data_IF_066749848196
#
_entry.id   IF_066749848196
#
_cell.length_a   1.000
_cell.length_b   1.000
_cell.length_c   1.000
_cell.angle_alpha   90.00
_cell.angle_beta   90.00
_cell.angle_gamma   90.00
#
_symmetry.space_group_name_H-M   'P 1'
#
loop_
_entity.id
_entity.type
_entity.pdbx_description
1 polymer ?
#
# COMPACT_ATOMS: atom_id res chain seq x y z
N UNK A 1 -26.89 -29.31 -29.68
CA UNK A 1 -27.02 -29.99 -27.79
C UNK A 1 -25.60 -30.55 -27.65
N UNK A 2 -24.85 -30.59 -26.89
CA UNK A 2 -23.88 -31.41 -26.92
C UNK A 2 -23.51 -30.51 -25.44
N UNK A 3 -23.75 -30.87 -23.86
CA UNK A 3 -23.37 -30.55 -22.74
C UNK A 3 -21.71 -31.17 -22.83
N UNK A 4 -20.78 -29.65 -22.56
CA UNK A 4 -19.76 -30.01 -21.81
C UNK A 4 -19.86 -30.07 -20.35
N UNK A 5 -19.59 -31.67 -20.26
CA UNK A 5 -19.63 -32.32 -18.98
C UNK A 5 -18.23 -32.18 -18.18
N UNK A 6 -17.41 -30.53 -18.37
CA UNK A 6 -16.34 -30.69 -17.24
C UNK A 6 -16.49 -30.96 -15.89
N UNK A 7 -16.55 -32.10 -15.33
CA UNK A 7 -16.44 -32.74 -14.44
C UNK A 7 -15.31 -32.12 -13.51
N UNK A 8 -15.51 -31.19 -13.03
CA UNK A 8 -13.96 -30.96 -11.62
C UNK A 8 -14.29 -31.68 -11.00
N UNK A 9 -12.84 -33.19 -10.96
CA UNK A 9 -13.21 -33.99 -9.72
C UNK A 9 -12.83 -32.93 -8.88
N UNK A 10 -13.03 -34.12 -7.47
CA UNK A 10 -12.85 -33.75 -6.20
C UNK A 10 -11.70 -32.58 -5.74
N UNK A 11 -10.16 -32.72 -6.24
CA UNK A 11 -9.02 -32.08 -6.46
C UNK A 11 -8.99 -30.51 -6.76
N UNK A 12 -10.55 -30.51 -7.72
CA UNK A 12 -10.05 -29.15 -7.87
C UNK A 12 -11.34 -28.31 -8.08
N UNK A 13 -12.20 -28.92 -6.99
CA UNK A 13 -13.18 -28.20 -5.69
C UNK A 13 -12.57 -27.88 -4.33
N UNK A 14 -11.62 -28.70 -4.00
CA UNK A 14 -10.52 -28.61 -2.90
C UNK A 14 -9.63 -27.32 -2.80
N UNK A 15 -9.37 -26.93 -4.22
CA UNK A 15 -8.23 -26.29 -4.50
C UNK A 15 -8.81 -24.77 -4.70
N UNK A 16 -9.96 -24.95 -5.17
CA UNK A 16 -10.65 -23.98 -5.32
C UNK A 16 -11.45 -23.35 -3.99
N UNK A 17 -11.53 -24.13 -2.44
CA UNK A 17 -12.23 -23.83 -1.91
C UNK A 17 -10.90 -23.23 -0.96
N UNK A 18 -9.57 -24.23 -1.13
CA UNK A 18 -8.49 -22.94 -0.41
C UNK A 18 -8.15 -21.82 -1.05
N UNK A 19 -8.17 -21.38 -2.13
CA UNK A 19 -7.96 -20.18 -2.98
C UNK A 19 -8.65 -19.40 -2.52
N UNK A 20 -10.25 -20.02 -1.75
CA UNK A 20 -11.19 -18.65 -1.27
C UNK A 20 -11.10 -18.54 0.24
N UNK A 21 -10.29 -19.64 0.71
CA UNK A 21 -10.31 -19.17 2.12
C UNK A 21 -8.48 -18.12 2.58
N UNK A 22 -7.77 -18.54 1.67
CA UNK A 22 -6.65 -18.20 1.45
C UNK A 22 -6.94 -16.19 1.09
N UNK A 23 -7.90 -16.12 0.25
CA UNK A 23 -8.59 -14.81 -0.09
C UNK A 23 -8.57 -13.81 0.77
N UNK A 24 -9.72 -14.99 1.39
CA UNK A 24 -10.31 -14.31 2.95
C UNK A 24 -9.80 -13.70 3.55
N UNK A 25 -8.31 -14.76 4.20
CA UNK A 25 -8.00 -14.91 5.12
C UNK A 25 -6.45 -13.16 5.07
N UNK A 26 -6.28 -13.07 3.65
CA UNK A 26 -5.48 -11.98 3.01
C UNK A 26 -6.36 -10.66 3.43
N UNK A 27 -7.77 -10.83 2.92
CA UNK A 27 -8.49 -9.62 2.99
C UNK A 27 -8.41 -9.34 5.01
N UNK A 28 -8.90 -10.41 5.50
CA UNK A 28 -8.41 -10.42 7.54
C UNK A 28 -7.80 -9.78 7.42
N UNK A 29 -6.51 -10.17 7.13
CA UNK A 29 -5.33 -9.98 7.68
C UNK A 29 -5.05 -8.51 7.36
N UNK A 30 -5.23 -7.51 6.17
CA UNK A 30 -4.70 -6.37 5.81
C UNK A 30 -6.16 -5.52 6.29
N UNK A 31 -7.26 -6.13 6.36
CA UNK A 31 -8.39 -5.04 6.63
C UNK A 31 -9.32 -5.19 7.60
N UNK A 32 -8.71 -5.81 8.56
CA UNK A 32 -9.18 -6.40 9.85
C UNK A 32 -7.96 -6.30 11.11
N UNK A 33 -6.58 -6.73 10.79
CA UNK A 33 -5.71 -6.43 11.73
C UNK A 33 -5.82 -7.81 12.48
N UNK A 34 -4.63 -8.33 13.30
CA UNK A 34 -4.66 -9.19 14.20
C UNK A 34 -5.18 -8.38 15.72
N UNK A 35 -5.44 -7.15 15.32
CA UNK A 35 -5.72 -6.88 17.11
C UNK A 35 -6.51 -5.73 16.68
N UNK A 36 -8.13 -5.49 16.06
CA UNK A 36 -8.82 -4.76 15.89
C UNK A 36 -9.04 -3.80 17.31
N UNK A 37 -9.75 -2.83 17.06
CA UNK A 37 -9.88 -2.01 18.32
C UNK A 37 -9.56 -1.59 19.29
N UNK A 38 -7.48 -1.97 19.32
CA UNK A 38 -7.17 -1.01 20.05
C UNK A 38 -7.32 -0.07 21.17
N UNK A 39 -7.28 -0.07 22.04
CA UNK A 39 -7.08 0.90 23.31
C UNK A 39 -6.20 1.68 23.51
N UNK A 40 -6.25 3.03 22.81
CA UNK A 40 -5.53 3.53 23.13
C UNK A 40 -4.94 4.67 24.15
N UNK A 41 -6.12 4.66 25.06
CA UNK A 41 -5.83 5.06 26.34
C UNK A 41 -5.40 4.21 27.29
N UNK A 42 -4.70 2.77 26.50
CA UNK A 42 -4.00 2.20 27.81
C UNK A 42 -2.60 2.53 27.54
N UNK A 43 -2.00 2.72 28.63
CA UNK A 43 -0.20 2.97 28.87
C UNK A 43 0.52 1.95 28.23
N UNK A 44 -0.19 0.47 27.88
CA UNK A 44 0.96 -0.49 27.17
C UNK A 44 0.77 0.32 25.64
N UNK A 45 0.14 1.16 24.89
CA UNK A 45 0.13 0.94 23.94
C UNK A 45 1.63 2.27 23.45
N UNK A 46 2.09 2.61 24.38
CA UNK A 46 3.13 3.60 24.78
C UNK A 46 4.35 3.20 24.75
N UNK A 47 4.45 1.51 24.98
CA UNK A 47 5.60 1.34 25.13
C UNK A 47 6.09 0.25 23.76
N UNK A 48 7.08 0.72 22.91
CA UNK A 48 7.44 0.33 21.86
C UNK A 48 7.94 -1.25 21.64
N UNK A 49 8.63 -1.50 22.94
CA UNK A 49 8.37 -3.30 23.31
C UNK A 49 7.16 -4.37 23.05
N UNK A 50 6.26 -3.30 23.18
CA UNK A 50 4.98 -4.16 23.22
C UNK A 50 4.68 -4.19 21.72
N UNK A 51 4.62 -3.36 20.99
CA UNK A 51 4.72 -3.73 19.15
C UNK A 51 5.98 -4.31 18.65
N UNK A 52 6.85 -4.80 19.47
CA UNK A 52 8.23 -5.50 18.66
C UNK A 52 7.69 -7.13 19.45
N UNK A 53 6.78 -7.56 20.56
CA UNK A 53 6.54 -8.97 20.76
C UNK A 53 5.54 -9.23 19.97
N UNK A 54 4.58 -8.76 18.70
CA UNK A 54 3.31 -9.57 18.57
C UNK A 54 3.48 -11.00 17.85
N UNK A 55 4.11 -12.01 18.48
CA UNK A 55 4.10 -13.07 18.49
C UNK A 55 2.91 -13.94 17.35
N UNK A 56 1.74 -13.51 17.98
CA UNK A 56 0.46 -13.77 17.05
C UNK A 56 0.74 -13.07 15.50
N UNK A 57 0.34 -12.21 15.53
CA UNK A 57 0.57 -11.34 14.23
C UNK A 57 1.57 -12.01 13.43
N UNK A 58 3.06 -12.29 13.95
CA UNK A 58 3.84 -12.82 13.19
C UNK A 58 3.84 -14.46 12.59
N UNK A 59 2.96 -15.45 13.18
CA UNK A 59 3.04 -16.49 13.09
C UNK A 59 1.65 -16.58 12.30
N UNK A 60 0.55 -15.74 12.63
CA UNK A 60 -0.44 -15.78 11.41
C UNK A 60 -0.15 -15.18 10.08
N UNK A 61 0.92 -13.77 9.96
CA UNK A 61 1.64 -13.65 8.46
C UNK A 61 3.05 -14.91 8.52
N UNK A 62 3.24 -15.46 8.92
CA UNK A 62 4.30 -16.60 8.54
C UNK A 62 3.54 -18.25 8.09
N UNK A 63 2.30 -18.25 9.25
CA UNK A 63 1.36 -19.33 8.48
C UNK A 63 0.45 -18.75 6.79
N UNK A 64 0.44 -17.99 6.72
CA UNK A 64 -0.37 -17.00 5.57
C UNK A 64 0.41 -17.22 4.50
N UNK A 65 1.44 -16.86 4.82
CA UNK A 65 2.19 -16.43 3.56
C UNK A 65 3.30 -17.54 3.10
N UNK A 66 2.94 -19.03 3.76
CA UNK A 66 3.68 -20.34 3.78
C UNK A 66 2.51 -20.87 3.02
N UNK A 67 1.13 -20.76 2.97
CA UNK A 67 0.24 -21.39 2.51
C UNK A 67 0.49 -20.42 0.99
N UNK A 68 0.05 -19.39 0.83
CA UNK A 68 0.37 -18.61 -0.27
C UNK A 68 1.14 -19.66 -0.80
N UNK A 69 1.89 -19.14 -0.92
CA UNK A 69 3.79 -19.65 -1.04
C UNK A 69 3.54 -21.19 -2.36
N UNK A 70 3.21 -22.29 -0.71
CA UNK A 70 2.67 -23.20 -1.35
C UNK A 70 1.58 -23.14 -2.62
N UNK A 71 0.59 -22.43 -2.36
CA UNK A 71 -0.50 -22.55 -3.43
C UNK A 71 0.39 -21.79 -5.09
N UNK A 72 0.95 -20.81 -4.83
CA UNK A 72 1.55 -20.14 -5.91
C UNK A 72 2.47 -21.18 -6.44
N UNK A 73 3.43 -22.23 -5.93
CA UNK A 73 4.44 -22.42 -6.41
C UNK A 73 3.55 -24.22 -7.25
N UNK A 74 2.54 -24.42 -6.80
CA UNK A 74 1.70 -25.56 -7.14
C UNK A 74 0.76 -25.07 -7.97
N UNK A 75 0.93 -23.28 -8.74
CA UNK A 75 0.07 -22.87 -10.08
C UNK A 75 0.68 -23.33 -11.40
N UNK A 76 0.02 -23.33 -12.45
CA UNK A 76 0.61 -23.21 -13.61
C UNK A 76 1.25 -21.78 -13.97
N UNK A 77 0.64 -20.75 -13.07
CA UNK A 77 0.93 -19.25 -13.40
C UNK A 77 1.98 -18.93 -12.68
N UNK A 78 2.60 -20.25 -11.91
CA UNK A 78 4.11 -19.89 -11.62
C UNK A 78 4.85 -18.98 -11.99
N UNK A 79 5.33 -18.71 -13.38
CA UNK A 79 6.54 -18.23 -14.28
C UNK A 79 5.66 -16.90 -14.11
N UNK A 80 4.43 -16.51 -13.92
CA UNK A 80 4.15 -14.66 -14.09
C UNK A 80 4.12 -14.16 -13.12
N UNK A 81 4.41 -14.61 -11.75
CA UNK A 81 4.11 -14.47 -10.51
C UNK A 81 5.84 -13.45 -10.36
N UNK A 82 5.59 -13.03 -9.45
CA UNK A 82 7.17 -12.01 -8.85
C UNK A 82 8.10 -11.28 -10.15
N UNK A 83 7.25 -10.45 -11.11
CA UNK A 83 7.95 -9.80 -12.49
C UNK A 83 7.28 -8.36 -12.30
N UNK A 84 8.43 -7.52 -12.13
CA UNK A 84 10.19 -8.45 -13.35
C UNK A 84 11.19 -8.55 -12.23
N UNK A 85 11.97 -9.88 -12.25
CA UNK A 85 12.50 -10.82 -11.12
C UNK A 85 13.52 -10.05 -11.21
N UNK A 86 14.17 -9.42 -11.97
CA UNK A 86 15.90 -9.38 -12.14
C UNK A 86 15.91 -7.94 -11.31
N UNK A 87 14.64 -6.86 -11.77
CA UNK A 87 14.41 -6.07 -10.79
C UNK A 87 14.36 -5.89 -9.53
N UNK A 88 13.69 -7.10 -9.12
CA UNK A 88 13.06 -7.31 -7.42
C UNK A 88 14.09 -8.12 -6.92
N UNK A 89 15.36 -8.61 -7.71
CA UNK A 89 16.09 -9.52 -7.12
C UNK A 89 17.41 -8.24 -6.66
N UNK A 90 17.38 -7.74 -7.63
CA UNK A 90 17.84 -6.31 -7.70
C UNK A 90 18.10 -5.40 -6.13
N UNK A 91 17.25 -5.14 -6.13
CA UNK A 91 16.40 -4.01 -4.97
C UNK A 91 16.12 -4.84 -3.53
N UNK A 92 15.86 -6.32 -3.06
CA UNK A 92 16.31 -6.78 -2.30
C UNK A 92 17.38 -7.24 -1.95
N UNK A 93 18.12 -7.35 -2.80
CA UNK A 93 19.63 -7.73 -2.76
C UNK A 93 20.30 -6.43 -1.99
N UNK A 94 19.95 -5.11 -2.80
CA UNK A 94 20.67 -3.69 -2.29
C UNK A 94 19.92 -3.64 -0.99
N UNK A 95 18.77 -4.18 -0.45
CA UNK A 95 18.16 -3.58 0.94
C UNK A 95 18.68 -4.53 1.66
N UNK A 96 18.98 -6.00 1.34
CA UNK A 96 19.88 -6.75 2.49
C UNK A 96 21.15 -6.30 2.74
N UNK A 97 21.68 -5.94 1.84
CA UNK A 97 23.01 -5.40 1.92
C UNK A 97 23.26 -4.08 2.88
N UNK A 98 22.44 -3.22 2.38
CA UNK A 98 22.39 -1.90 3.83
C UNK A 98 22.02 -1.99 5.00
N UNK A 99 20.80 -3.08 5.07
CA UNK A 99 20.76 -3.85 6.15
C UNK A 99 21.79 -4.45 7.18
N UNK A 100 22.83 -5.56 6.42
CA UNK A 100 23.74 -6.81 6.97
C UNK A 100 24.98 -5.21 7.48
N UNK A 101 24.85 -3.95 6.80
CA UNK A 101 25.99 -2.92 6.94
C UNK A 101 25.44 -2.39 8.06
N UNK A 102 24.34 -2.03 8.75
CA UNK A 102 23.74 -0.76 9.49
C UNK A 102 23.92 -0.92 10.79
N UNK A 103 23.20 0.39 12.02
CA UNK A 103 23.97 -0.19 13.08
C UNK A 103 22.84 -1.33 13.64
N UNK A 104 21.59 -1.93 13.49
CA UNK A 104 21.11 -2.83 13.80
C UNK A 104 20.75 -4.02 13.06
N UNK A 105 21.66 -4.77 12.51
CA UNK A 105 21.29 -5.63 11.22
C UNK A 105 20.65 -6.51 11.42
N UNK A 106 20.35 -7.25 12.87
CA UNK A 106 18.87 -8.13 13.29
C UNK A 106 17.63 -7.45 12.83
N UNK A 107 17.69 -6.70 13.10
CA UNK A 107 16.05 -5.81 13.27
C UNK A 107 16.41 -5.73 11.90
N UNK A 108 16.91 -5.24 10.75
CA UNK A 108 16.83 -4.06 9.13
C UNK A 108 16.61 -5.86 8.48
N UNK A 109 17.13 -6.80 8.88
CA UNK A 109 16.94 -8.36 7.99
C UNK A 109 15.71 -8.66 7.82
N UNK A 110 15.04 -8.93 9.37
CA UNK A 110 13.92 -9.04 9.40
C UNK A 110 12.83 -8.10 8.90
N UNK A 111 13.06 -7.04 9.03
CA UNK A 111 12.07 -6.08 8.24
C UNK A 111 12.01 -6.38 6.78
N UNK A 112 13.44 -6.74 5.78
CA UNK A 112 13.35 -6.84 4.91
C UNK A 112 12.88 -8.50 4.34
N UNK A 113 12.78 -9.14 5.03
CA UNK A 113 12.52 -10.91 5.13
C UNK A 113 10.96 -10.09 4.98
N UNK A 114 10.12 -9.10 6.11
CA UNK A 114 9.08 -9.17 5.73
C UNK A 114 8.64 -8.72 5.06
N UNK A 115 9.01 -7.63 4.36
CA UNK A 115 9.34 -6.94 2.69
C UNK A 115 8.64 -7.69 2.16
N UNK A 116 9.74 -8.64 1.53
CA UNK A 116 9.94 -9.66 0.54
C UNK A 116 9.01 -10.75 0.63
N UNK A 117 8.06 -11.27 1.92
CA UNK A 117 6.95 -12.21 1.80
C UNK A 117 5.42 -11.36 2.05
N UNK A 118 5.42 -9.96 1.76
CA UNK A 118 4.55 -9.25 1.82
C UNK A 118 3.96 -8.74 -0.02
N UNK A 119 5.94 -8.93 -0.50
CA UNK A 119 5.37 -8.97 -2.44
C UNK A 119 5.35 -10.28 -2.52
N UNK A 120 5.17 -11.27 -2.22
CA UNK A 120 5.10 -12.72 -3.14
C UNK A 120 3.35 -13.06 -2.43
N UNK A 121 3.36 -12.29 -1.64
CA UNK A 121 1.65 -12.57 -1.06
C UNK A 121 0.70 -11.69 -1.77
N UNK A 122 0.76 -10.68 -2.36
CA UNK A 122 0.47 -9.62 -3.10
C UNK A 122 0.69 -10.15 -4.37
N UNK A 123 1.51 -10.42 -4.79
CA UNK A 123 1.82 -11.22 -6.46
C UNK A 123 0.95 -12.85 -6.64
N UNK A 124 0.65 -13.59 -4.83
CA UNK A 124 0.11 -14.64 -4.98
C UNK A 124 -1.50 -14.49 -4.91
N UNK A 125 -1.65 -13.10 -4.27
CA UNK A 125 -3.28 -12.78 -4.12
C UNK A 125 -3.86 -12.84 -5.43
N UNK A 126 -3.09 -12.24 -6.47
CA UNK A 126 -4.03 -11.99 -7.73
C UNK A 126 -4.25 -13.39 -8.93
N UNK A 127 -3.57 -14.18 -8.32
CA UNK A 127 -4.13 -16.20 -8.94
C UNK A 127 -4.78 -16.65 -7.93
N UNK A 128 -5.32 -15.79 -6.96
CA UNK A 128 -6.24 -17.22 -5.87
C UNK A 128 -7.90 -16.89 -7.34
N UNK A 129 -8.09 -16.36 -7.51
CA UNK A 129 -9.46 -16.29 -8.03
C UNK A 129 -9.67 -16.61 -9.25
N UNK A 130 -10.19 -17.50 -10.04
CA UNK A 130 -10.29 -18.03 -11.40
C UNK A 130 -11.09 -16.96 -12.34
N UNK A 131 -11.81 -16.21 -12.10
CA UNK A 131 -12.86 -15.02 -12.75
C UNK A 131 -12.53 -13.88 -12.30
N UNK A 132 -12.60 -13.08 -13.24
CA UNK A 132 -13.14 -11.47 -12.52
C UNK A 132 -13.60 -11.44 -11.76
N UNK A 133 -15.18 -11.89 -12.28
CA UNK A 133 -16.21 -12.21 -11.18
C UNK A 133 -15.94 -12.56 -10.27
N UNK A 134 -15.63 -13.59 -9.86
CA UNK A 134 -14.94 -14.37 -8.65
C UNK A 134 -14.42 -13.28 -7.88
N UNK A 135 -13.39 -12.53 -8.57
CA UNK A 135 -12.85 -11.97 -7.89
C UNK A 135 -13.20 -10.62 -7.34
N UNK A 136 -14.23 -9.93 -8.23
CA UNK A 136 -14.93 -8.93 -7.53
C UNK A 136 -15.79 -9.18 -6.53
N UNK A 137 -16.96 -10.53 -6.83
CA UNK A 137 -17.15 -11.12 -5.91
C UNK A 137 -17.06 -11.57 -4.32
N UNK A 138 -15.48 -11.57 -4.25
CA UNK A 138 -15.22 -12.73 -3.23
C UNK A 138 -14.61 -10.97 -2.79
N UNK A 139 -13.57 -10.00 -3.63
CA UNK A 139 -13.29 -8.52 -2.57
C UNK A 139 -14.72 -7.94 -2.44
N UNK A 140 -15.66 -7.49 -2.99
CA UNK A 140 -17.21 -6.59 -2.68
C UNK A 140 -17.45 -7.69 -1.30
N UNK A 141 -17.38 -9.37 -0.94
CA UNK A 141 -17.83 -9.82 0.40
C UNK A 141 -17.27 -8.86 1.31
N UNK A 142 -15.74 -9.80 1.37
CA UNK A 142 -14.66 -8.80 2.07
C UNK A 142 -14.68 -7.39 2.29
N UNK A 143 -14.68 -6.80 1.58
CA UNK A 143 -15.28 -5.17 1.79
C UNK A 143 -16.10 -4.88 2.60
N UNK A 144 -17.17 -5.68 2.36
CA UNK A 144 -18.26 -5.35 2.96
C UNK A 144 -18.32 -5.52 4.23
N UNK A 145 -17.91 -7.09 4.61
CA UNK A 145 -17.50 -7.50 5.97
C UNK A 145 -16.52 -6.14 6.86
N UNK A 146 -15.66 -5.99 6.68
CA UNK A 146 -14.83 -5.01 6.77
C UNK A 146 -14.94 -3.62 7.48
N UNK A 147 -16.13 -2.85 6.47
CA UNK A 147 -16.61 -2.09 5.91
C UNK A 147 -17.93 -2.41 7.32
N UNK A 148 -18.37 -3.38 7.39
CA UNK A 148 -19.74 -3.38 8.05
C UNK A 148 -19.12 -3.57 9.83
N UNK A 149 -17.68 -3.95 9.91
CA UNK A 149 -16.89 -4.19 11.41
C UNK A 149 -16.61 -2.79 11.53
N UNK A 150 -16.20 -2.13 10.61
CA UNK A 150 -16.04 -0.41 11.10
C UNK A 150 -16.96 0.45 11.57
N UNK A 151 -18.43 0.34 10.89
CA UNK A 151 -19.50 0.81 11.05
C UNK A 151 -20.15 0.39 12.89
N UNK A 152 -20.05 -0.82 13.18
CA UNK A 152 -20.33 -1.55 14.11
C UNK A 152 -19.54 -1.03 15.39
N UNK A 153 -17.96 -1.14 15.16
CA UNK A 153 -17.59 -0.11 15.64
C UNK A 153 -17.55 1.17 16.32
N UNK A 154 -17.91 1.90 15.21
CA UNK A 154 -18.44 3.08 15.97
C UNK A 154 -19.60 3.38 16.28
N UNK A 155 -20.77 2.29 16.08
CA UNK A 155 -21.84 2.50 16.68
C UNK A 155 -21.93 1.38 18.09
N UNK A 156 -21.28 0.48 18.05
CA UNK A 156 -21.57 -0.08 19.50
C UNK A 156 -20.33 0.00 20.68
N UNK A 157 -18.85 0.02 20.16
CA UNK A 157 -17.84 0.28 20.42
C UNK A 157 -17.10 1.67 20.37
N UNK A 158 -17.74 2.52 20.74
CA UNK A 158 -17.29 3.91 19.79
C UNK A 158 -16.29 4.42 20.90
N UNK A 159 -15.87 4.20 22.05
CA UNK A 159 -15.00 4.50 22.79
C UNK A 159 -13.30 3.32 22.43
N UNK A 160 -13.78 2.81 21.39
CA UNK A 160 -12.62 1.79 20.56
C UNK A 160 -12.77 2.35 19.24
N UNK A 161 -13.47 3.17 18.49
CA UNK A 161 -13.24 3.13 16.83
C UNK A 161 -13.07 4.38 16.94
N UNK A 162 -13.66 5.43 17.67
CA UNK A 162 -13.78 6.86 17.90
C UNK A 162 -12.33 7.05 18.33
N UNK A 163 -11.57 8.03 18.15
CA UNK A 163 -10.48 9.05 18.87
C UNK A 163 -11.00 9.90 20.15
N UNK A 164 -10.09 9.18 20.78
CA UNK A 164 -10.84 10.05 22.49
C UNK A 164 -9.71 11.11 23.02
N UNK A 165 -10.08 11.94 23.34
CA UNK A 165 -9.77 13.11 24.27
C UNK A 165 -9.05 12.61 25.17
N UNK A 166 -8.70 11.61 25.97
CA UNK A 166 -8.41 10.86 26.93
C UNK A 166 -7.36 10.35 25.84
N UNK A 167 -6.86 10.00 25.04
CA UNK A 167 -5.79 9.12 24.30
C UNK A 167 -4.88 9.65 24.60
N UNK A 168 -3.29 9.04 24.83
CA UNK A 168 -1.96 9.41 25.02
C UNK A 168 -1.39 10.30 24.43
N UNK A 169 -1.36 9.42 22.73
CA UNK A 169 -0.72 10.28 22.17
C UNK A 169 -1.18 11.29 21.27
N UNK A 170 -2.72 11.49 20.63
CA UNK A 170 -2.92 12.43 19.86
C UNK A 170 -4.67 12.85 20.04
N UNK A 171 -4.85 13.30 21.64
CA UNK A 171 -6.04 13.56 21.94
C UNK A 171 -6.19 14.71 21.21
N UNK A 172 -6.09 15.81 20.05
CA UNK A 172 -6.52 16.57 19.33
C UNK A 172 -7.26 15.86 18.36
N UNK A 173 -7.02 14.86 17.81
CA UNK A 173 -8.17 13.60 17.22
C UNK A 173 -9.63 13.40 17.99
N UNK A 174 -9.87 13.93 18.85
CA UNK A 174 -11.02 13.21 19.66
C UNK A 174 -12.11 13.78 18.50
N UNK A 175 -12.73 12.62 18.31
CA UNK A 175 -14.05 12.98 17.69
C UNK A 175 -14.45 12.12 16.20
N UNK A 176 -12.92 11.83 15.85
CA UNK A 176 -12.79 11.43 14.46
C UNK A 176 -12.57 9.75 14.56
N UNK A 177 -13.42 9.08 13.15
CA UNK A 177 -13.30 7.81 13.18
C UNK A 177 -12.52 6.91 12.58
N UNK A 178 -12.04 5.92 13.34
CA UNK A 178 -10.89 5.19 13.11
C UNK A 178 -11.23 3.55 12.81
N UNK A 179 -12.51 3.54 13.00
CA UNK A 179 -12.93 1.91 13.00
C UNK A 179 -12.11 1.40 13.74
N UNK A 180 -11.62 -0.07 13.21
CA UNK A 180 -11.47 -1.24 13.74
C UNK A 180 -9.83 -0.65 13.63
N UNK A 181 -9.02 0.21 13.02
CA UNK A 181 -7.54 0.64 12.36
C UNK A 181 -6.99 1.26 13.85
N UNK A 182 -5.73 1.47 13.76
CA UNK A 182 -4.80 1.95 14.93
C UNK A 182 -5.20 3.65 14.87
N UNK A 183 -5.47 4.39 13.38
CA UNK A 183 -4.93 5.69 12.93
C UNK A 183 -6.52 5.82 12.02
N UNK A 184 -6.79 7.10 12.61
CA UNK A 184 -7.60 7.46 11.82
C UNK A 184 -7.19 7.82 10.07
N UNK A 185 -5.98 8.07 10.06
CA UNK A 185 -5.38 8.51 8.47
C UNK A 185 -5.41 7.30 7.64
N UNK A 186 -5.22 6.29 8.42
CA UNK A 186 -4.88 4.23 7.85
C UNK A 186 -6.31 4.34 7.28
N UNK A 187 -7.60 4.41 8.72
CA UNK A 187 -8.84 4.45 8.09
C UNK A 187 -9.45 5.10 6.57
N UNK A 188 -9.09 6.01 6.85
CA UNK A 188 -9.11 7.11 5.90
C UNK A 188 -8.51 6.59 4.82
N UNK A 189 -7.32 6.29 4.52
CA UNK A 189 -6.52 5.54 3.40
C UNK A 189 -7.74 3.85 2.44
N UNK A 190 -7.52 3.26 3.79
CA UNK A 190 -8.55 2.19 3.94
C UNK A 190 -9.84 2.66 2.69
N UNK A 191 -10.63 3.22 3.05
CA UNK A 191 -11.54 4.12 2.98
C UNK A 191 -11.89 4.50 1.49
N UNK A 192 -10.54 4.96 1.02
CA UNK A 192 -10.39 5.41 -0.60
C UNK A 192 -10.30 4.14 -1.04
N UNK A 193 -9.57 3.30 -0.94
CA UNK A 193 -9.10 1.77 -1.40
C UNK A 193 -10.72 1.22 -1.52
N UNK A 194 -11.00 1.09 -0.52
CA UNK A 194 -12.57 0.28 -0.64
C UNK A 194 -13.77 1.40 -1.92
N UNK A 195 -13.57 2.79 -1.79
CA UNK A 195 -14.41 3.11 -2.87
C UNK A 195 -13.33 2.61 -4.30
N UNK A 196 -12.88 2.39 -4.30
CA UNK A 196 -11.89 1.95 -6.02
C UNK A 196 -12.79 0.57 -5.81
N UNK A 197 -12.36 -0.44 -5.21
CA UNK A 197 -13.20 -1.63 -5.04
C UNK A 197 -14.30 -1.53 -5.55
N UNK A 198 -15.42 -0.45 -4.53
CA UNK A 198 -16.92 -0.38 -5.13
C UNK A 198 -16.70 -0.51 -6.52
N UNK A 199 -16.06 0.69 -7.37
CA UNK A 199 -16.38 1.26 -8.31
C UNK A 199 -15.95 0.08 -9.23
N UNK A 200 -15.12 -1.13 -9.13
CA UNK A 200 -14.70 -2.38 -9.83
C UNK A 200 -15.88 -3.33 -9.48
N UNK A 201 -16.66 -3.52 -8.09
CA UNK A 201 -17.87 -4.17 -8.25
C UNK A 201 -18.74 -3.65 -8.90
N UNK A 202 -19.30 -2.86 -8.69
CA UNK A 202 -20.19 -1.99 -9.52
C UNK A 202 -20.18 -2.44 -11.16
N UNK A 203 -18.82 -2.44 -11.67
CA UNK A 203 -18.76 -2.52 -13.15
C UNK A 203 -18.75 -4.40 -13.41
N UNK A 204 -18.35 -5.11 -12.20
CA UNK A 204 -18.04 -6.84 -12.85
C UNK A 204 -19.09 -7.43 -12.32
N UNK A 205 -19.68 -7.22 -11.02
CA UNK A 205 -20.49 -8.40 -10.24
C UNK A 205 -21.55 -7.96 -10.02
N UNK A 206 -22.08 -6.38 -9.05
CA UNK A 206 -23.14 -6.40 -8.57
C UNK A 206 -23.03 -4.60 -8.66
N UNK A 207 -24.19 -4.01 -9.42
CA UNK A 207 -24.67 -2.52 -9.08
C UNK A 207 -24.97 -1.81 -7.72
N UNK A 208 -25.73 -2.57 -7.12
CA UNK A 208 -26.38 -2.37 -5.89
C UNK A 208 -24.88 -2.12 -4.98
N UNK A 209 -24.41 -3.28 -4.64
CA UNK A 209 -23.60 -3.39 -3.44
C UNK A 209 -22.26 -2.82 -3.74
N UNK A 210 -21.79 -2.73 -5.14
CA UNK A 210 -20.46 -1.77 -5.34
C UNK A 210 -21.34 -0.58 -5.17
N UNK A 211 -21.88 0.08 -5.51
CA UNK A 211 -22.56 1.55 -4.81
C UNK A 211 -22.56 1.46 -3.33
N UNK A 212 -22.94 0.36 -2.66
CA UNK A 212 -23.29 0.84 -1.42
C UNK A 212 -21.78 0.97 -0.60
N UNK A 213 -21.08 -0.01 -1.22
CA UNK A 213 -19.37 0.07 -0.90
C UNK A 213 -19.02 1.63 -1.23
N UNK A 214 -19.11 2.30 -2.26
CA UNK A 214 -19.10 3.36 -2.42
C UNK A 214 -19.13 4.66 -1.59
N UNK A 215 -20.74 4.34 -1.48
CA UNK A 215 -21.39 5.11 -0.89
C UNK A 215 -20.90 5.41 0.72
N UNK A 216 -20.82 3.96 1.39
CA UNK A 216 -20.70 3.53 2.63
C UNK A 216 -19.39 3.83 2.98
N UNK A 217 -18.30 3.41 2.61
CA UNK A 217 -16.87 4.20 2.51
C UNK A 217 -16.26 5.78 2.23
N UNK A 218 -16.90 6.32 1.66
CA UNK A 218 -17.26 7.85 1.14
C UNK A 218 -17.99 8.45 2.46
N UNK A 219 -18.93 7.91 3.00
CA UNK A 219 -19.45 8.46 4.26
C UNK A 219 -18.75 8.46 5.36
N UNK A 220 -18.14 7.00 5.82
CA UNK A 220 -17.08 6.62 6.49
C UNK A 220 -16.12 7.76 7.09
N UNK A 221 -14.88 7.69 5.49
CA UNK A 221 -14.06 8.55 4.84
C UNK A 221 -14.39 10.12 5.35
N UNK A 222 -15.37 10.19 4.90
CA UNK A 222 -15.66 12.01 5.75
C UNK A 222 -15.83 11.88 7.47
N UNK A 223 -15.80 11.29 8.02
CA UNK A 223 -15.95 11.08 9.61
C UNK A 223 -14.64 10.96 10.08
N UNK A 224 -13.52 10.29 9.17
CA UNK A 224 -12.23 10.20 9.55
C UNK A 224 -11.30 11.75 9.87
N UNK A 225 -12.07 12.59 9.41
CA UNK A 225 -11.30 14.28 9.24
C UNK A 225 -9.72 13.93 8.55
N UNK A 226 -9.52 12.52 7.62
CA UNK A 226 -8.66 12.83 6.77
C UNK A 226 -8.77 13.58 5.97
N UNK A 227 -8.27 14.74 5.63
CA UNK A 227 -8.00 15.73 4.59
C UNK A 227 -7.53 15.52 3.44
N UNK A 228 -6.68 14.88 3.44
CA UNK A 228 -5.44 14.77 2.42
C UNK A 228 -5.88 13.25 1.32
N UNK A 229 -6.64 11.97 2.28
CA UNK A 229 -7.66 11.38 1.62
C UNK A 229 -8.98 11.47 1.37
N UNK A 230 -9.87 12.57 1.91
CA UNK A 230 -10.72 12.76 1.48
C UNK A 230 -10.34 13.71 0.23
N UNK A 231 -9.92 14.55 -0.31
CA UNK A 231 -9.41 15.31 -1.15
C UNK A 231 -9.07 14.43 -2.29
N UNK A 232 -8.00 13.37 -2.21
CA UNK A 232 -7.16 12.60 -2.84
C UNK A 232 -8.83 11.28 -3.66
N UNK A 233 -10.00 11.22 -3.04
CA UNK A 233 -10.37 10.37 -3.67
C UNK A 233 -11.01 10.90 -5.03
N UNK A 234 -11.66 11.76 -4.93
CA UNK A 234 -12.33 12.63 -6.26
C UNK A 234 -11.05 13.07 -7.12
N UNK A 235 -10.19 13.70 -6.84
CA UNK A 235 -9.06 14.07 -7.47
C UNK A 235 -8.04 12.53 -7.82
N UNK A 236 -7.92 11.42 -7.83
CA UNK A 236 -7.56 10.27 -8.09
C UNK A 236 -8.61 10.10 -9.73
N UNK A 237 -9.40 10.02 -9.15
CA UNK A 237 -10.79 9.87 -10.30
C UNK A 237 -10.82 11.14 -11.41
N UNK A 238 -10.60 11.80 -10.92
CA UNK A 238 -10.45 12.65 -12.28
C UNK A 238 -8.61 12.52 -12.74
N UNK A 239 -8.00 12.39 -12.48
CA UNK A 239 -6.59 11.81 -12.60
C UNK A 239 -6.41 10.96 -13.55
N UNK A 240 -7.22 9.45 -13.68
CA UNK A 240 -7.59 8.87 -14.03
C UNK A 240 -8.19 8.67 -15.13
N UNK A 241 -9.09 9.24 -15.08
CA UNK A 241 -10.18 9.80 -15.96
C UNK A 241 -8.99 10.39 -17.42
N UNK A 242 -8.30 11.52 -16.77
CA UNK A 242 -7.86 12.45 -17.62
C UNK A 242 -6.55 11.58 -18.26
N UNK A 243 -6.10 10.92 -17.52
CA UNK A 243 -4.75 9.73 -17.78
C UNK A 243 -5.19 8.68 -18.91
N UNK A 244 -6.27 8.33 -18.65
CA UNK A 244 -6.97 7.12 -19.68
C UNK A 244 -7.12 7.91 -21.11
N UNK A 245 -8.02 9.50 -20.82
CA UNK A 245 -8.58 9.77 -22.17
C UNK A 245 -7.38 10.23 -22.80
N UNK A 246 -6.27 10.47 -22.46
CA UNK A 246 -4.54 11.42 -23.22
C UNK A 246 -3.86 10.90 -22.77
N UNK A 247 -3.70 10.04 -23.70
CA UNK A 247 -2.37 9.16 -23.64
C UNK A 247 -0.87 10.16 -23.39
N UNK A 248 -0.76 11.07 -23.84
CA UNK A 248 0.43 12.07 -23.72
C UNK A 248 0.65 12.79 -21.98
N UNK A 249 -0.47 12.69 -21.56
CA UNK A 249 -0.71 13.51 -20.39
C UNK A 249 0.23 12.22 -19.12
N UNK A 250 0.33 10.80 -19.32
CA UNK A 250 0.49 9.68 -18.74
C UNK A 250 2.28 10.11 -17.75
N UNK A 251 3.06 10.80 -18.47
CA UNK A 251 4.08 10.87 -18.19
C UNK A 251 4.65 11.73 -16.93
N UNK A 252 3.47 12.89 -17.75
CA UNK A 252 3.04 13.96 -16.93
C UNK A 252 2.53 13.92 -15.61
N UNK A 253 1.71 13.30 -15.43
CA UNK A 253 0.82 12.57 -14.54
C UNK A 253 1.11 11.54 -13.33
N UNK A 254 1.77 10.76 -13.83
CA UNK A 254 2.87 10.00 -13.03
C UNK A 254 3.71 10.18 -12.58
N UNK A 255 5.33 10.56 -13.48
CA UNK A 255 6.26 11.45 -13.41
C UNK A 255 6.35 12.76 -12.72
N UNK A 256 5.72 13.45 -13.44
CA UNK A 256 6.34 14.97 -13.54
C UNK A 256 5.13 15.34 -12.08
N UNK A 257 4.19 14.84 -11.87
CA UNK A 257 3.38 14.95 -11.21
C UNK A 257 3.55 14.73 -9.40
N UNK A 258 4.67 13.52 -9.65
CA UNK A 258 5.43 12.91 -7.84
C UNK A 258 6.33 13.79 -7.68
N UNK A 259 7.13 14.31 -8.82
CA UNK A 259 8.45 15.23 -8.68
C UNK A 259 7.78 16.60 -8.13
N UNK A 260 6.90 17.05 -9.02
CA UNK A 260 6.26 18.36 -8.72
C UNK A 260 5.76 18.46 -7.29
N UNK A 261 5.08 17.19 -6.63
CA UNK A 261 4.56 17.22 -5.65
C UNK A 261 5.59 16.88 -4.03
N UNK A 262 7.03 16.33 -4.30
CA UNK A 262 7.91 16.70 -4.04
C UNK A 262 8.76 17.81 -3.92
N UNK A 263 8.94 18.02 -4.79
CA UNK A 263 9.31 19.41 -4.82
C UNK A 263 8.17 20.21 -4.12
N UNK A 264 7.23 20.35 -4.08
CA UNK A 264 6.75 21.18 -3.25
C UNK A 264 6.48 21.12 -1.69
N UNK A 265 6.26 19.72 -1.43
CA UNK A 265 6.49 19.20 0.12
C UNK A 265 8.02 19.30 0.52
N UNK A 266 9.07 18.69 0.04
CA UNK A 266 10.18 18.60 0.58
C UNK A 266 11.10 20.10 0.41
N UNK A 267 10.44 20.40 -0.83
CA UNK A 267 11.14 21.74 -1.12
C UNK A 267 10.46 23.29 -0.01
N UNK A 268 9.50 23.34 0.61
CA UNK A 268 8.99 23.70 1.44
C UNK A 268 10.35 23.70 3.11
N UNK A 269 10.20 22.80 3.03
CA UNK A 269 11.20 22.12 4.91
C UNK A 269 12.69 22.82 3.92
N UNK A 270 13.05 23.07 2.49
CA UNK A 270 14.37 23.18 2.41
C UNK A 270 15.00 24.48 1.87
N UNK A 271 13.99 25.07 1.42
CA UNK A 271 14.23 26.40 -0.32
C UNK A 271 13.04 27.23 0.24
N UNK A 272 13.44 28.73 0.80
CA UNK A 272 12.21 29.75 1.49
C UNK A 272 11.75 30.07 -0.07
N UNK A 273 12.26 30.19 -1.05
CA UNK A 273 11.32 30.56 -2.37
C UNK A 273 10.15 29.66 -2.47
N UNK A 274 10.42 28.15 -2.27
CA UNK A 274 9.48 27.29 -2.67
C UNK A 274 8.30 27.63 -1.48
N UNK A 275 8.59 27.81 -0.05
CA UNK A 275 8.13 27.96 0.97
C UNK A 275 7.19 29.31 0.87
N UNK A 276 7.33 30.35 0.20
CA UNK A 276 7.04 31.49 0.02
C UNK A 276 6.14 31.64 -1.17
N UNK A 277 5.92 30.80 -1.96
CA UNK A 277 5.14 30.35 -3.36
C UNK A 277 4.29 29.37 -2.41
N UNK A 278 4.31 28.36 -1.84
CA UNK A 278 3.37 27.74 -0.78
C UNK A 278 2.46 28.24 -0.19
N UNK A 279 3.06 29.27 0.68
CA UNK A 279 2.53 30.26 1.24
C UNK A 279 1.14 31.03 0.53
N UNK A 280 1.73 32.16 -0.31
CA UNK A 280 1.15 32.33 -1.58
C UNK A 280 0.18 31.99 -2.20
N UNK A 281 -0.21 30.70 -2.23
CA UNK A 281 -1.28 29.92 -2.72
C UNK A 281 -2.40 29.50 -1.64
N UNK A 282 -1.82 30.10 -0.58
CA UNK A 282 -2.90 29.88 0.45
C UNK A 282 -2.91 28.05 1.06
N UNK A 283 -1.79 27.71 1.10
CA UNK A 283 -1.43 26.19 1.37
C UNK A 283 -0.52 26.64 2.84
N UNK A 284 -0.88 25.93 3.98
CA UNK A 284 0.39 25.85 5.14
C UNK A 284 1.55 25.58 4.60
N UNK A 285 2.56 26.25 4.68
CA UNK A 285 3.81 26.03 4.29
C UNK A 285 4.69 24.73 5.17
N UNK A 286 4.10 24.50 6.75
CA UNK A 286 4.58 24.07 7.47
C UNK A 286 3.85 22.49 7.34
N UNK A 287 2.93 22.02 6.10
CA UNK A 287 2.67 20.77 6.15
C UNK A 287 2.40 20.05 7.86
N UNK A 288 1.80 20.78 8.28
CA UNK A 288 1.31 20.34 9.75
C UNK A 288 2.57 20.16 10.70
N UNK A 289 3.69 21.00 10.84
CA UNK A 289 4.81 20.76 11.05
C UNK A 289 5.47 19.91 10.48
N UNK A 290 5.65 19.12 9.73
CA UNK A 290 6.36 17.82 8.85
C UNK A 290 7.55 18.48 8.40
N UNK A 291 7.55 19.98 7.64
CA UNK A 291 8.78 20.85 7.43
C UNK A 291 10.11 20.44 8.13
N UNK A 292 9.74 20.30 9.50
CA UNK A 292 10.98 20.43 10.86
C UNK A 292 11.63 18.67 10.84
N UNK A 293 10.26 17.72 10.26
CA UNK A 293 10.94 16.21 9.78
C UNK A 293 11.58 16.39 8.62
N UNK A 294 11.04 16.95 7.68
CA UNK A 294 11.58 16.70 6.48
C UNK A 294 13.02 17.26 5.97
N UNK A 295 13.05 18.45 7.13
CA UNK A 295 14.50 18.95 7.31
C UNK A 295 15.72 18.21 8.21
N UNK A 296 14.79 17.64 8.92
CA UNK A 296 15.87 16.92 9.48
C UNK A 296 16.14 15.73 8.98
N UNK A 297 15.05 14.94 8.20
CA UNK A 297 15.65 13.81 7.69
C UNK A 297 16.36 14.04 6.57
N UNK A 298 16.03 15.16 5.56
CA UNK A 298 17.43 15.80 4.71
C UNK A 298 18.96 15.78 5.31
N UNK A 299 18.85 16.79 6.41
CA UNK A 299 20.11 16.78 6.79
C UNK A 299 20.67 15.38 7.23
N UNK A 300 20.55 14.28 7.65
CA UNK A 300 20.81 13.02 7.84
C UNK A 300 21.15 12.30 6.44
N UNK A 301 20.54 12.49 5.17
CA UNK A 301 20.86 12.24 4.03
C UNK A 301 21.77 12.14 3.37
N UNK A 302 22.32 14.05 3.64
CA UNK A 302 23.38 13.93 3.18
C UNK A 302 24.67 13.26 4.08
N UNK A 303 24.33 13.14 5.20
CA UNK A 303 25.55 12.53 5.94
C UNK A 303 25.80 11.15 4.87
N UNK A 304 24.98 10.21 4.81
CA UNK A 304 24.82 9.05 4.12
C UNK A 304 24.10 8.74 2.95
N UNK A 305 24.05 9.43 1.72
CA UNK A 305 23.37 9.52 0.79
C UNK A 305 23.32 8.28 -0.16
N UNK A 306 24.58 7.52 0.14
CA UNK A 306 24.36 6.06 -0.81
C UNK A 306 23.88 5.11 -0.43
N UNK A 307 24.23 4.92 1.32
CA UNK A 307 23.70 3.59 1.95
C UNK A 307 22.98 3.95 2.61
N UNK A 308 22.40 4.75 3.33
CA UNK A 308 21.48 4.99 4.38
C UNK A 308 21.57 4.70 5.52
N UNK A 309 20.65 4.47 6.15
CA UNK A 309 20.89 3.95 7.92
C UNK A 309 20.45 2.62 7.89
N UNK A 310 20.26 1.89 6.76
CA UNK A 310 19.83 1.08 6.90
C UNK A 310 18.62 -0.02 6.75
N UNK A 311 17.81 -0.61 5.93
CA UNK A 311 16.21 -0.67 5.85
C UNK A 311 15.40 -0.56 6.75
N UNK A 312 14.15 0.39 6.40
CA UNK A 312 13.81 0.66 7.72
C UNK A 312 14.03 1.05 8.72
N UNK A 313 15.35 1.30 9.12
CA UNK A 313 16.15 1.93 10.73
C UNK A 313 16.43 3.42 9.98
N UNK A 314 15.60 4.22 11.21
CA UNK A 314 16.48 5.86 11.37
C UNK A 314 15.51 6.06 12.54
N UNK A 315 14.53 6.54 12.10
CA UNK A 315 13.29 6.57 13.09
C UNK A 315 13.11 5.50 14.60
N UNK A 316 12.77 6.31 15.65
CA UNK A 316 12.63 5.27 16.83
C UNK A 316 13.94 4.32 17.06
N UNK A 317 15.16 4.58 16.86
CA UNK A 317 16.51 3.95 17.14
C UNK A 317 16.59 4.18 18.61
N UNK A 318 17.78 3.51 19.44
CA UNK A 318 18.01 4.07 20.44
C UNK A 318 18.78 4.94 20.67
N UNK A 319 20.25 5.03 19.10
CA UNK A 319 20.91 5.82 18.89
C UNK A 319 20.54 7.62 18.55
N UNK A 320 18.68 7.30 18.36
CA UNK A 320 18.59 8.85 17.66
C UNK A 320 17.52 9.31 18.37
N UNK A 321 17.06 8.33 19.34
CA UNK A 321 16.00 9.11 20.66
C UNK A 321 16.96 9.34 22.01
N UNK A 322 18.29 8.24 22.20
CA UNK A 322 19.21 8.76 23.86
C UNK A 322 20.59 9.13 23.00
N UNK A 323 20.60 9.50 21.83
CA UNK A 323 21.74 10.27 21.56
C UNK A 323 22.63 11.33 22.05
N UNK A 324 21.78 11.75 22.89
CA UNK A 324 21.71 13.04 23.58
C UNK A 324 23.03 14.28 23.43
N UNK A 325 22.94 14.64 22.15
CA UNK A 325 23.79 15.27 21.63
C UNK A 325 23.54 16.04 20.69
N UNK A 326 22.63 17.11 20.99
CA UNK A 326 22.79 18.52 20.36
C UNK A 326 21.59 18.51 19.07
N UNK A 327 20.70 17.96 19.33
CA UNK A 327 19.65 17.55 18.26
C UNK A 327 18.51 18.32 18.77
N UNK A 328 18.41 19.65 18.71
CA UNK A 328 17.18 20.32 19.21
C UNK A 328 16.04 20.63 18.55
N UNK A 329 15.51 19.27 18.24
CA UNK A 329 14.22 18.74 17.76
C UNK A 329 13.43 18.35 17.48
N UNK A 330 11.84 18.76 18.12
CA UNK A 330 10.76 17.48 18.19
C UNK A 330 10.86 16.62 17.46
N UNK A 331 11.14 16.82 15.57
CA UNK A 331 11.46 16.20 14.64
C UNK A 331 12.09 14.73 15.56
N UNK A 332 13.18 14.47 16.44
CA UNK A 332 13.97 13.29 16.83
C UNK A 332 12.68 12.15 17.31
N UNK A 333 11.57 12.48 17.49
CA UNK A 333 10.50 12.02 18.21
C UNK A 333 9.22 11.40 17.48
N UNK A 334 9.44 11.72 15.96
CA UNK A 334 8.87 11.07 14.53
C UNK A 334 9.13 9.75 14.28
N UNK A 335 7.78 8.89 14.21
CA UNK A 335 8.22 7.57 13.89
C UNK A 335 8.58 7.71 12.33
N UNK A 336 7.89 8.46 11.42
CA UNK A 336 8.07 8.14 10.22
C UNK A 336 8.56 9.50 9.23
N UNK A 337 8.92 9.67 8.18
CA UNK A 337 9.26 10.97 7.70
C UNK A 337 7.96 10.95 7.11
N UNK A 338 6.49 10.84 7.29
CA UNK A 338 5.53 11.04 6.59
C UNK A 338 5.71 11.67 4.98
N UNK A 339 6.62 10.95 4.12
CA UNK A 339 7.00 10.71 2.70
C UNK A 339 7.71 9.32 2.77
N UNK A 340 7.15 8.53 1.84
CA UNK A 340 7.53 7.19 1.44
C UNK A 340 9.61 7.17 0.68
N UNK A 341 9.35 8.30 -0.14
CA UNK A 341 10.26 8.65 -0.88
C UNK A 341 11.24 9.13 -0.39
N UNK A 342 11.43 9.80 0.56
CA UNK A 342 12.62 10.73 1.44
C UNK A 342 13.18 9.32 2.51
N UNK A 343 11.52 8.49 3.09
CA UNK A 343 11.90 7.78 4.19
C UNK A 343 13.28 6.48 3.26
N UNK A 344 12.42 6.17 2.31
CA UNK A 344 13.45 4.90 0.97
C UNK A 344 14.80 5.41 1.04
N UNK A 345 14.78 6.95 0.34
CA UNK A 345 16.50 7.66 0.31
C UNK A 345 17.16 7.20 1.94
N UNK A 346 16.39 8.43 2.73
CA UNK A 346 17.36 8.03 4.30
C UNK A 346 17.99 6.75 4.34
N UNK A 347 16.70 5.89 4.62
CA UNK A 347 17.17 3.86 4.69
C UNK A 347 17.85 3.61 4.44
N UNK A 348 17.99 3.59 2.74
CA UNK A 348 18.57 2.56 1.65
C UNK A 348 19.19 3.37 0.82
N UNK A 349 19.23 4.71 0.83
CA UNK A 349 20.40 5.66 0.09
C UNK A 349 20.03 5.71 -1.47
N UNK A 350 20.37 6.75 -2.37
CA UNK A 350 19.85 6.73 -4.05
C UNK A 350 19.70 5.41 -4.28
N UNK A 351 20.31 4.44 -4.44
CA UNK A 351 20.30 3.09 -5.29
C UNK A 351 19.17 2.44 -5.06
N UNK A 352 18.96 2.38 -3.32
CA UNK A 352 17.46 1.91 -3.49
C UNK A 352 16.20 2.79 -3.73
N UNK A 353 16.44 4.56 -3.38
CA UNK A 353 15.63 5.17 -3.85
C UNK A 353 15.31 4.54 -5.31
N UNK A 354 16.30 4.68 -6.26
CA UNK A 354 16.00 4.78 -7.60
C UNK A 354 15.66 3.34 -8.15
N UNK A 355 15.84 2.45 -7.38
CA UNK A 355 15.48 1.20 -7.93
C UNK A 355 13.75 1.05 -7.36
N UNK A 356 13.79 1.42 -6.46
CA UNK A 356 11.91 2.04 -6.09
C UNK A 356 11.16 2.48 -7.26
N UNK A 357 11.91 3.62 -7.49
CA UNK A 357 11.08 4.40 -8.17
C UNK A 357 10.94 3.87 -10.08
N UNK A 358 12.31 3.28 -10.23
CA UNK A 358 12.12 2.39 -11.73
C UNK A 358 10.65 1.32 -11.31
N UNK A 359 10.66 0.55 -10.22
CA UNK A 359 9.46 -0.70 -9.98
C UNK A 359 8.44 0.10 -9.71
N UNK A 360 7.68 1.08 -8.96
CA UNK A 360 6.77 1.71 -8.32
C UNK A 360 6.24 2.49 -9.66
N UNK A 361 6.98 3.20 -10.21
CA UNK A 361 7.13 4.43 -11.03
C UNK A 361 6.72 4.33 -12.78
N UNK A 362 8.02 3.78 -12.64
CA UNK A 362 8.36 3.91 -14.27
C UNK A 362 7.76 2.46 -14.95
N UNK A 363 7.76 1.36 -14.44
CA UNK A 363 7.20 0.13 -14.97
C UNK A 363 5.78 0.01 -15.40
N UNK A 364 5.12 0.55 -13.55
CA UNK A 364 3.51 0.67 -13.72
C UNK A 364 3.16 1.42 -14.76
N UNK A 365 3.77 2.54 -15.45
CA UNK A 365 3.55 3.77 -16.42
C UNK A 365 3.75 2.67 -17.66
N UNK A 366 4.57 1.85 -18.41
CA UNK A 366 4.80 1.01 -19.38
C UNK A 366 3.89 0.03 -19.13
N UNK A 367 3.86 -0.66 -18.08
CA UNK A 367 2.83 -1.71 -17.38
C UNK A 367 1.13 -1.64 -18.53
N UNK A 368 0.82 -0.43 -17.61
CA UNK A 368 -0.40 0.28 -18.36
C UNK A 368 -0.52 0.45 -19.70
N UNK A 369 0.41 0.98 -20.17
CA UNK A 369 0.20 1.14 -21.57
C UNK A 369 0.53 -0.03 -22.60
N UNK A 370 0.80 -1.09 -22.12
CA UNK A 370 0.53 -2.34 -22.31
C UNK A 370 -0.77 -2.89 -22.37
N UNK A 371 -1.30 -2.99 -21.33
CA UNK A 371 -2.37 -4.00 -20.69
C UNK A 371 -3.78 -2.98 -21.11
N UNK A 372 -3.78 -2.04 -21.76
CA UNK A 372 -4.63 -1.08 -22.01
C UNK A 372 -4.49 -0.92 -24.23
N UNK A 373 -3.43 -1.73 -24.35
CA UNK A 373 -3.54 -2.35 -25.61
C UNK A 373 -4.29 -3.54 -25.77
N UNK A 374 -3.85 -4.29 -24.78
CA UNK A 374 -4.13 -5.87 -24.72
C UNK A 374 -5.51 -5.84 -24.83
N UNK A 375 -6.12 -4.92 -23.99
CA UNK A 375 -7.90 -4.81 -24.06
C UNK A 375 -8.51 -5.95 -23.16
N UNK A 376 -7.36 -6.46 -22.38
CA UNK A 376 -8.43 -7.91 -22.17
C UNK A 376 -8.84 -7.59 -20.57
N UNK A 377 -8.89 -6.84 -20.25
CA UNK A 377 -10.16 -6.50 -19.35
C UNK A 377 -9.73 -4.95 -18.54
N UNK A 378 -10.63 -3.88 -18.94
CA UNK A 378 -10.54 -2.59 -18.74
C UNK A 378 -10.84 -2.05 -17.69
N UNK A 379 -11.57 -3.08 -17.13
CA UNK A 379 -12.49 -2.57 -15.43
C UNK A 379 -11.44 -3.07 -14.40
N UNK A 380 -10.83 -4.02 -14.35
CA UNK A 380 -9.43 -4.86 -13.68
C UNK A 380 -8.04 -3.37 -14.07
N UNK A 381 -7.87 -3.18 -14.91
CA UNK A 381 -6.90 -2.40 -15.47
C UNK A 381 -7.18 -0.82 -14.96
N UNK A 382 -8.23 -0.17 -15.23
CA UNK A 382 -8.73 0.60 -14.66
C UNK A 382 -8.72 0.99 -12.99
N UNK A 383 -8.96 0.00 -12.17
CA UNK A 383 -8.81 -0.49 -10.75
C UNK A 383 -7.36 -0.31 -10.47
N UNK A 384 -6.82 -1.38 -10.95
CA UNK A 384 -5.21 -0.95 -10.73
C UNK A 384 -4.99 0.56 -10.72
N UNK A 385 -4.94 1.16 -12.31
CA UNK A 385 -4.85 2.40 -12.31
C UNK A 385 -4.89 3.79 -11.34
N UNK A 386 -6.36 3.55 -10.74
CA UNK A 386 -6.80 4.17 -9.32
C UNK A 386 -5.96 4.27 -8.33
N UNK A 387 -5.86 2.55 -8.05
CA UNK A 387 -4.54 2.19 -6.91
C UNK A 387 -3.45 2.44 -7.22
N UNK A 388 -2.74 2.59 -8.35
CA UNK A 388 -1.37 2.95 -8.50
C UNK A 388 -1.22 4.43 -8.54
N UNK A 389 -2.38 5.35 -8.75
CA UNK A 389 -2.35 6.74 -8.71
C UNK A 389 -2.23 7.39 -7.27
N UNK A 390 -3.39 6.79 -6.50
CA UNK A 390 -3.32 7.01 -5.45
C UNK A 390 -2.17 6.29 -4.34
N UNK A 391 -1.43 5.29 -4.33
CA UNK A 391 -0.64 5.25 -3.60
C UNK A 391 0.93 5.99 -4.18
N UNK A 392 1.24 5.94 -5.72
CA UNK A 392 2.56 7.32 -5.58
C UNK A 392 1.84 8.73 -5.30
N UNK A 393 0.89 9.25 -5.32
CA UNK A 393 0.84 10.36 -4.85
C UNK A 393 0.56 10.61 -3.36
N UNK A 394 0.15 9.58 -2.53
CA UNK A 394 0.43 9.46 -1.00
C UNK A 394 1.24 9.03 -0.55
N UNK A 395 1.80 8.88 -1.48
CA UNK A 395 3.43 8.47 -1.02
C UNK A 395 3.98 9.55 -0.65
N UNK A 396 3.60 10.76 -1.59
CA UNK A 396 4.54 12.28 -1.50
C UNK A 396 4.17 12.64 0.00
N UNK A 397 3.27 12.20 1.15
CA UNK A 397 2.74 12.71 2.25
C UNK A 397 2.25 11.78 3.42
N UNK A 398 2.95 10.44 3.00
CA UNK A 398 3.03 9.58 3.86
C UNK A 398 3.71 8.39 3.81
N UNK A 399 3.85 7.98 4.77
CA UNK A 399 4.93 6.51 4.73
C UNK A 399 4.55 5.47 4.77
N UNK A 400 4.28 4.76 3.33
CA UNK A 400 4.29 3.01 3.75
C UNK A 400 4.62 2.73 3.30
N UNK A 401 5.52 2.82 2.21
CA UNK A 401 6.50 1.91 1.26
C UNK A 401 7.45 0.90 2.30
N UNK A 402 7.17 -0.42 1.49
CA UNK A 402 7.53 -1.49 2.48
C UNK A 402 7.13 -1.92 3.97
N UNK A 403 6.16 -1.45 4.27
CA UNK A 403 5.55 -1.55 5.34
C UNK A 403 4.97 -2.70 5.31
N UNK A 404 5.08 -3.63 6.15
CA UNK A 404 4.36 -4.96 5.93
C UNK A 404 3.03 -5.28 6.25
N UNK A 405 2.85 -4.64 7.51
CA UNK A 405 1.40 -4.22 7.89
C UNK A 405 0.65 -3.43 7.11
N UNK A 406 0.61 -2.48 6.16
CA UNK A 406 0.08 -1.50 6.12
C UNK A 406 -0.79 -2.17 4.57
N UNK A 407 -2.28 -1.91 5.17
CA UNK A 407 -3.35 -2.08 3.93
C UNK A 407 -2.58 -1.28 2.76
N UNK A 408 -2.08 -0.14 2.47
CA UNK A 408 -2.53 0.74 1.53
C UNK A 408 -1.21 0.32 0.62
N UNK A 409 0.21 -0.41 1.02
CA UNK A 409 0.98 -0.90 0.77
C UNK A 409 0.86 -2.00 -0.12
N UNK A 410 -0.11 -3.04 0.75
CA UNK A 410 -0.43 -4.08 0.26
C UNK A 410 -0.83 -4.11 -1.07
N UNK A 411 -1.99 -3.23 -1.13
CA UNK A 411 -2.90 -2.74 -2.23
C UNK A 411 -2.13 -2.21 -3.39
N UNK A 412 -1.10 -0.87 -2.96
CA UNK A 412 -0.34 -0.71 -4.15
C UNK A 412 0.26 -1.55 -4.79
N UNK A 413 0.93 -2.63 -3.88
CA UNK A 413 1.78 -3.78 -4.30
C UNK A 413 0.98 -4.62 -5.20
N UNK A 414 -0.46 -4.79 -5.15
CA UNK A 414 -1.08 -5.73 -6.12
C UNK A 414 -1.88 -5.06 -7.66
N UNK A 415 -1.88 -3.59 -7.23
CA UNK A 415 -2.01 -3.07 -8.34
C UNK A 415 -0.84 -3.11 -9.41
N UNK A 416 0.47 -2.49 -9.01
CA UNK A 416 1.77 -2.74 -9.39
C UNK A 416 1.53 -4.06 -10.32
N UNK A 417 1.53 -5.56 -9.59
CA UNK A 417 1.63 -6.86 -9.62
C UNK A 417 0.60 -6.96 -11.05
N UNK A 418 -0.54 -6.67 -10.44
CA UNK A 418 -1.79 -6.56 -11.62
C UNK A 418 -1.65 -5.97 -12.66
N UNK A 419 -1.15 -4.32 -12.93
CA UNK A 419 -0.52 -3.99 -14.01
C UNK A 419 0.15 -4.80 -14.86
N UNK A 420 1.38 -5.59 -14.20
CA UNK A 420 1.90 -6.30 -14.71
C UNK A 420 1.39 -7.45 -15.62
N UNK A 421 0.45 -7.98 -14.55
CA UNK A 421 -0.08 -9.37 -15.60
C UNK A 421 -0.86 -9.21 -16.38
N UNK A 422 -1.85 -7.73 -16.42
CA UNK A 422 -2.63 -6.95 -17.31
C UNK A 422 -1.80 -7.25 -18.94
N UNK A 423 -0.51 -6.63 -18.67
CA UNK A 423 0.14 -6.63 -19.85
C UNK A 423 0.24 -7.79 -20.72
N UNK A 424 0.22 -9.26 -19.82
CA UNK A 424 1.10 -10.28 -20.33
C UNK A 424 0.35 -10.81 -20.43
N UNK A 425 -0.75 -10.85 -19.70
CA UNK A 425 -1.69 -12.20 -20.16
C UNK A 425 -2.76 -11.80 -19.81
N UNK A 426 -4.22 -12.39 -19.65
CA UNK A 426 -5.62 -11.59 -19.02
C UNK A 426 -5.28 -12.58 -17.53
N UNK A 427 -5.52 -11.72 -16.33
CA UNK A 427 -5.64 -12.03 -15.07
C UNK A 427 -6.18 -13.27 -14.40
N UNK A 428 -7.57 -13.32 -15.39
CA UNK A 428 -8.09 -14.42 -14.68
C UNK A 428 -9.05 -15.13 -15.89
N UNK A 429 -8.13 -15.42 -16.81
CA UNK A 429 -9.13 -16.69 -17.89
C UNK A 429 -8.80 -18.16 -17.81
N UNK A 430 -9.35 -19.20 -17.18
CA UNK A 430 -9.44 -20.40 -17.17
C UNK A 430 -9.06 -21.13 -19.10
N UNK A 431 -9.40 -19.89 -20.08
CA UNK A 431 -9.75 -20.44 -21.21
C UNK A 431 -9.29 -19.62 -22.01
N UNK A 432 -8.54 -18.99 -21.67
CA UNK A 432 -7.31 -18.34 -22.65
C UNK A 432 -6.20 -19.63 -22.00
N UNK A 433 -5.81 -20.32 -23.97
CA UNK A 433 -4.79 -20.72 -24.90
C UNK A 433 -3.46 -19.81 -23.89
N UNK A 434 -2.73 -20.71 -23.36
CA UNK A 434 -1.00 -19.72 -23.49
C UNK A 434 -0.72 -19.67 -24.83
N UNK A 435 -0.43 -17.73 -24.71
CA UNK A 435 0.08 -17.37 -26.00
C UNK A 435 1.40 -18.01 -25.83
N UNK A 436 1.83 -18.88 -27.24
CA UNK A 436 2.93 -19.20 -27.28
C UNK A 436 4.09 -18.56 -27.25
N UNK A 437 4.79 -18.45 -25.97
CA UNK A 437 6.46 -17.49 -26.17
C UNK A 437 7.42 -18.11 -27.37
N UNK A 438 6.95 -17.20 -28.57
CA UNK A 438 7.88 -17.46 -29.89
C UNK A 438 9.30 -16.64 -28.84
N UNK A 439 10.53 -16.97 -28.93
CA UNK A 439 11.27 -16.34 -28.70
C UNK A 439 11.65 -15.20 -29.28
N UNK A 440 11.65 -14.21 -28.67
CA UNK A 440 12.06 -12.52 -28.82
C UNK A 440 13.51 -12.64 -28.44
N UNK A 441 14.38 -13.60 -28.92
CA UNK A 441 15.87 -12.87 -28.27
C UNK A 441 15.97 -11.88 -29.80
N UNK A 442 16.42 -10.94 -29.35
CA UNK A 442 16.92 -9.32 -29.42
C UNK A 442 17.01 -8.35 -28.45
#
# INVERSE_FOLDING_TARGET
MQEDGTNGGAPGKLRNGLAVLLFLAVCYLFWVTTKPFIDLTDPATLDPSAEKSNLLNQLVTLALSGGLLLFGLTSPLRSTILQPRLLLVSLFVWFLFVSAISTYPDLALKRVVLAILTCINAAIFLILPRSDRQFAKLLGIAMLAALGLAYFGVTFIPNRAIHLATELREPMNAGFWRGQFAHKNEAAGVMVLTAFFGFYVYATWHKFLGAALVVLATVFLMHTGGKTSSAALPAIVLLAWVFERWSWTRVALSIGGVIAMNTVTIGSAISEPIRSLVGAVGVDPTFTNRTDIWRFAFSAITQRPFFGYGFQLFWQTDELVYSGGGVETWAVEAFNGHNAYLDTLLTTGIPGLVLTVLWLLVLPLRDYNRAEKTGNNPALTRLFLRIWLYGIYTACVESFFFLSGASIWFVLLVAVFGLRLQARASVVSETSKPIAFSAIHA
#
